data_IF_348076866707
#
_entry.id   IF_348076866707
#
_cell.length_a   1.000
_cell.length_b   1.000
_cell.length_c   1.000
_cell.angle_alpha   90.00
_cell.angle_beta   90.00
_cell.angle_gamma   90.00
#
_symmetry.space_group_name_H-M   'P 1'
#
loop_
_entity.id
_entity.type
_entity.pdbx_description
1 polymer ?
#
# COMPACT_ATOMS: atom_id res chain seq x y z
N UNK A 1 3.07 -4.34 -0.98
CA UNK A 1 3.87 -4.71 -2.29
C UNK A 1 4.60 -3.50 -3.15
N UNK A 2 5.84 -3.55 -3.63
CA UNK A 2 6.40 -2.61 -4.10
C UNK A 2 6.85 -3.11 -5.89
N UNK A 3 6.54 -2.28 -6.60
CA UNK A 3 7.38 -2.20 -7.37
C UNK A 3 8.19 -1.09 -7.84
N UNK A 4 8.95 -1.40 -8.49
CA UNK A 4 9.93 -0.62 -8.35
C UNK A 4 10.08 -0.12 -9.78
N UNK A 5 9.51 -0.39 -10.73
CA UNK A 5 9.46 0.13 -12.09
C UNK A 5 8.31 0.14 -12.28
N UNK A 6 7.06 0.80 -11.66
CA UNK A 6 5.62 1.02 -11.64
C UNK A 6 4.97 -0.48 -11.79
N UNK A 7 3.39 -0.16 -11.73
CA UNK A 7 2.77 -1.53 -12.03
C UNK A 7 1.34 -0.70 -13.49
N UNK A 8 0.70 -1.98 -13.49
CA UNK A 8 -0.37 -1.38 -14.55
C UNK A 8 0.48 -0.73 -16.20
N UNK A 9 1.10 -1.61 -16.42
CA UNK A 9 1.73 -0.75 -17.66
C UNK A 9 2.86 0.70 -17.43
N UNK A 10 2.57 1.09 -16.40
CA UNK A 10 3.44 1.79 -16.49
C UNK A 10 4.95 1.89 -16.13
N UNK A 11 6.00 2.45 -16.02
CA UNK A 11 7.33 2.12 -16.10
C UNK A 11 8.37 3.26 -15.71
N UNK A 12 7.57 4.31 -15.14
CA UNK A 12 8.41 5.60 -15.26
C UNK A 12 8.48 6.05 -13.27
N UNK A 13 7.79 5.63 -12.49
CA UNK A 13 7.37 5.51 -11.09
C UNK A 13 7.68 4.24 -10.06
N UNK A 14 7.40 4.48 -9.07
CA UNK A 14 7.65 3.59 -8.12
C UNK A 14 6.39 3.38 -7.66
N UNK A 15 5.66 2.38 -7.69
CA UNK A 15 4.27 2.14 -7.30
C UNK A 15 4.37 0.85 -5.81
N UNK A 16 3.78 1.39 -4.80
CA UNK A 16 3.42 1.04 -3.45
C UNK A 16 1.82 0.75 -2.80
N UNK A 17 2.28 -0.50 -2.42
CA UNK A 17 0.63 -1.26 -1.79
C UNK A 17 0.98 -1.77 -0.72
N UNK A 18 -0.06 -1.23 0.41
CA UNK A 18 -0.33 -2.19 1.65
C UNK A 18 -1.27 -3.12 1.51
N UNK A 19 -0.86 -4.21 2.04
CA UNK A 19 -1.65 -5.51 1.69
C UNK A 19 -2.38 -6.05 2.98
N UNK A 20 -3.55 -6.54 3.13
CA UNK A 20 -4.14 -7.63 4.27
C UNK A 20 -3.15 -8.60 4.29
N UNK A 21 -2.24 -8.58 5.96
CA UNK A 21 -1.76 -9.91 5.63
C UNK A 21 -2.77 -11.45 6.18
N UNK A 22 -1.98 -12.19 5.35
CA UNK A 22 -3.37 -13.40 5.84
C UNK A 22 -4.41 -13.52 5.31
N UNK A 23 -4.83 -12.73 4.03
CA UNK A 23 -5.84 -12.81 2.99
C UNK A 23 -6.60 -14.10 3.20
N UNK A 24 -5.81 -15.08 2.81
CA UNK A 24 -6.92 -16.27 2.45
C UNK A 24 -7.30 -17.11 3.88
N UNK A 25 -6.97 -16.78 4.96
CA UNK A 25 -7.55 -17.33 6.47
C UNK A 25 -8.26 -16.55 6.87
N UNK A 26 -8.97 -15.32 6.20
CA UNK A 26 -9.84 -14.39 6.89
C UNK A 26 -11.23 -14.64 5.88
N UNK A 27 -12.11 -15.49 6.75
CA UNK A 27 -14.01 -15.43 6.34
C UNK A 27 -14.54 -13.82 5.56
N UNK A 28 -14.74 -14.70 4.08
CA UNK A 28 -15.99 -13.37 3.86
C UNK A 28 -16.79 -12.98 5.24
N UNK A 29 -17.03 -11.39 4.74
CA UNK A 29 -17.55 -10.39 5.37
C UNK A 29 -16.50 -9.25 6.62
N UNK A 30 -15.65 -9.74 6.56
CA UNK A 30 -14.71 -9.29 7.58
C UNK A 30 -13.80 -7.97 6.78
N UNK A 31 -13.87 -7.14 7.78
CA UNK A 31 -13.79 -5.49 7.29
C UNK A 31 -12.81 -5.15 8.54
N UNK A 32 -11.82 -4.29 7.97
CA UNK A 32 -10.44 -3.70 8.77
C UNK A 32 -10.15 -2.27 7.60
N UNK A 33 -10.34 -1.09 9.24
CA UNK A 33 -9.85 0.37 8.66
C UNK A 33 -8.41 0.45 8.65
N UNK A 34 -7.44 0.99 8.28
CA UNK A 34 -6.61 1.26 8.76
C UNK A 34 -5.74 2.81 7.91
N UNK A 35 -5.56 3.63 9.07
CA UNK A 35 -5.10 4.72 8.65
C UNK A 35 -3.39 4.76 8.53
N UNK A 36 -2.79 5.00 7.46
CA UNK A 36 -1.51 4.83 7.21
C UNK A 36 -1.25 5.61 6.02
N UNK A 37 0.21 6.16 6.01
CA UNK A 37 1.20 7.33 5.29
C UNK A 37 2.63 5.92 4.67
N UNK A 38 2.84 6.36 3.04
CA UNK A 38 3.77 5.58 3.33
C UNK A 38 5.01 6.95 2.82
N UNK A 39 5.98 6.46 3.32
CA UNK A 39 7.35 7.73 3.30
C UNK A 39 8.76 6.83 2.80
N UNK A 40 9.22 7.38 1.56
CA UNK A 40 10.59 7.10 0.89
C UNK A 40 12.15 8.08 1.75
N UNK A 41 12.21 6.87 1.84
CA UNK A 41 13.63 7.33 2.79
C UNK A 41 14.94 6.56 1.91
N UNK A 42 15.84 7.48 2.19
CA UNK A 42 17.32 7.11 2.05
C UNK A 42 17.83 6.25 2.13
N UNK A 43 19.21 5.65 2.30
CA UNK A 43 19.83 4.93 2.51
C UNK A 43 20.60 5.02 3.60
N UNK A 44 20.55 6.59 4.11
CA UNK A 44 20.73 7.35 5.30
C UNK A 44 19.75 7.13 6.48
N UNK A 45 17.96 6.68 5.95
CA UNK A 45 17.02 6.94 6.63
C UNK A 45 16.75 8.38 6.94
N UNK A 46 16.88 9.20 5.99
CA UNK A 46 16.43 10.84 5.99
C UNK A 46 15.19 10.69 5.01
N UNK A 47 14.24 11.04 5.46
CA UNK A 47 12.61 11.59 4.38
C UNK A 47 13.47 11.80 3.33
N UNK A 48 13.23 11.49 2.04
CA UNK A 48 12.83 12.42 1.08
C UNK A 48 11.30 12.67 0.49
N UNK A 49 10.48 12.09 0.98
CA UNK A 49 8.92 12.22 0.86
C UNK A 49 8.19 11.51 1.49
N UNK A 50 6.85 12.03 1.65
CA UNK A 50 5.32 11.48 2.46
C UNK A 50 4.47 11.77 1.67
N UNK A 51 3.63 10.30 1.61
CA UNK A 51 2.49 10.38 1.04
C UNK A 51 1.46 10.97 2.19
N UNK A 52 0.67 11.83 1.94
CA UNK A 52 -0.33 12.45 2.90
C UNK A 52 -1.01 11.12 3.49
N UNK A 53 -1.59 11.14 4.73
CA UNK A 53 -2.31 10.06 5.64
C UNK A 53 -3.87 9.60 4.60
N UNK A 54 -3.28 8.15 4.62
CA UNK A 54 -4.77 7.77 3.75
C UNK A 54 -5.70 6.94 5.29
N UNK A 55 -6.88 7.21 4.80
CA UNK A 55 -7.56 6.51 5.71
C UNK A 55 -8.36 5.27 4.95
N UNK A 56 -8.55 3.82 4.72
CA UNK A 56 -8.68 2.90 3.83
C UNK A 56 -9.73 2.02 4.64
N UNK A 57 -10.89 1.08 4.10
CA UNK A 57 -11.48 0.30 4.27
C UNK A 57 -10.97 -1.17 3.31
N UNK A 58 -10.51 -2.21 4.07
CA UNK A 58 -10.10 -3.53 3.88
C UNK A 58 -11.12 -4.64 4.13
N UNK A 59 -11.22 -5.08 3.19
CA UNK A 59 -12.35 -6.28 3.26
C UNK A 59 -12.00 -7.37 2.13
N UNK A 60 -12.68 -8.51 1.98
CA UNK A 60 -12.36 -9.67 0.77
C UNK A 60 -12.45 -9.34 -0.59
N UNK A 61 -13.32 -7.91 -1.17
CA UNK A 61 -13.17 -6.99 -2.43
C UNK A 61 -11.63 -6.39 -2.13
N UNK A 62 -11.24 -5.72 -1.60
CA UNK A 62 -10.30 -4.56 -1.55
C UNK A 62 -9.70 -5.26 -0.80
N UNK A 63 -8.30 -5.90 -0.97
CA UNK A 63 -7.48 -6.25 0.20
C UNK A 63 -6.64 -5.63 0.40
N UNK A 64 -6.00 -4.37 -0.96
CA UNK A 64 -5.35 -3.74 -1.13
C UNK A 64 -5.22 -2.68 -1.72
N UNK A 65 -4.80 -1.47 -1.16
CA UNK A 65 -4.74 0.09 -1.39
C UNK A 65 -3.15 0.29 -1.47
N UNK A 66 -2.94 1.53 -2.23
CA UNK A 66 -1.68 1.66 -2.59
C UNK A 66 -1.39 2.99 -3.63
N UNK A 67 -0.37 3.31 -3.94
CA UNK A 67 -0.21 4.39 -4.90
C UNK A 67 0.49 3.70 -6.36
N UNK A 68 0.22 4.41 -6.94
CA UNK A 68 1.20 4.11 -8.28
C UNK A 68 1.64 5.99 -8.66
#
# INVERSE_FOLDING_TARGET
MVYPKGDLGFDDHLSLYLHVANRESLRLGWKRRASYSFLLLNQSGKELFRQPESCQLFCAQFSAWGKT
#
